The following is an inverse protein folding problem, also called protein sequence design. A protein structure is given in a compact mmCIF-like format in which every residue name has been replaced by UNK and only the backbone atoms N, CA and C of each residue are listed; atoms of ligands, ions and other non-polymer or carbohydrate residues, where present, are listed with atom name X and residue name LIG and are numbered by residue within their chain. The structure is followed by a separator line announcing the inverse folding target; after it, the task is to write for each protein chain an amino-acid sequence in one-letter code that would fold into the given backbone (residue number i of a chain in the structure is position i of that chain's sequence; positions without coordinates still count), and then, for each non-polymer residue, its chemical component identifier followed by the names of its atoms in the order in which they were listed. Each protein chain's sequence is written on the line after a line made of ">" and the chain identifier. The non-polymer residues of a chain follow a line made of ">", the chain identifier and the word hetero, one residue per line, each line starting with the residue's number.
data_IF_652408123455
#
_entry.id   IF_652408123455
#
_cell.length_a   1.000
_cell.length_b   1.000
_cell.length_c   1.000
_cell.angle_alpha   90.00
_cell.angle_beta   90.00
_cell.angle_gamma   90.00
#
_symmetry.space_group_name_H-M   'P 1'
#
loop_
_entity.id
_entity.type
_entity.pdbx_description
1 polymer ?
#
# COMPACT_ATOMS: atom_id res chain seq x y z
N UNK A 1 -15.10 -6.51 18.50
CA UNK A 1 -14.30 -8.11 18.95
C UNK A 1 -13.59 -8.25 18.25
N UNK A 2 -12.52 -8.27 18.96
CA UNK A 2 -11.48 -9.22 17.59
C UNK A 2 -11.06 -10.47 17.64
N UNK A 3 -11.67 -11.02 16.28
CA UNK A 3 -11.28 -12.30 15.86
C UNK A 3 -9.66 -12.79 15.75
N UNK A 4 -9.15 -13.36 16.23
CA UNK A 4 -7.77 -13.76 16.00
C UNK A 4 -7.63 -15.33 14.93
N UNK A 5 -7.07 -15.20 14.11
CA UNK A 5 -6.80 -16.69 13.49
C UNK A 5 -5.35 -16.40 12.38
N UNK A 6 -4.88 -17.85 12.14
CA UNK A 6 -3.53 -17.76 10.99
C UNK A 6 -3.91 -18.01 9.63
N UNK A 7 -3.42 -17.54 9.28
CA UNK A 7 -3.75 -17.94 7.21
C UNK A 7 -2.24 -18.97 6.91
N UNK A 8 -2.64 -19.93 6.39
CA UNK A 8 -1.42 -20.71 6.12
C UNK A 8 -1.94 -20.52 4.23
N UNK A 9 -1.32 -19.56 3.49
CA UNK A 9 -1.21 -18.85 2.50
C UNK A 9 -0.36 -19.58 1.51
N UNK A 10 1.25 -20.47 1.76
CA UNK A 10 1.87 -21.33 0.95
C UNK A 10 2.46 -22.21 2.16
N UNK A 11 2.09 -23.46 1.73
CA UNK A 11 2.70 -24.51 1.92
C UNK A 11 3.57 -24.70 3.02
N UNK A 12 3.09 -24.37 4.56
CA UNK A 12 3.22 -24.31 5.60
C UNK A 12 3.95 -23.00 6.34
N UNK A 13 3.23 -21.36 5.66
CA UNK A 13 3.92 -20.24 5.78
C UNK A 13 3.01 -19.69 6.55
N UNK A 14 3.07 -19.66 7.80
CA UNK A 14 1.64 -19.61 8.86
C UNK A 14 1.93 -17.75 8.97
N UNK A 15 0.43 -17.38 8.28
CA UNK A 15 0.75 -15.85 8.52
C UNK A 15 -0.30 -15.22 10.14
N UNK A 16 -0.08 -14.35 10.95
CA UNK A 16 -1.32 -13.93 11.43
C UNK A 16 -2.03 -13.05 11.06
N UNK A 17 -3.16 -12.97 11.82
CA UNK A 17 -4.54 -12.41 11.13
C UNK A 17 -5.35 -12.09 12.05
N UNK A 18 -6.12 -10.58 11.72
CA UNK A 18 -7.15 -10.27 12.56
C UNK A 18 -8.46 -9.91 12.11
N UNK A 19 -9.52 -10.27 12.34
CA UNK A 19 -10.53 -9.73 11.54
C UNK A 19 -10.96 -8.83 13.01
N UNK A 20 -11.50 -7.71 12.25
CA UNK A 20 -11.69 -5.89 13.11
C UNK A 20 -13.17 -5.59 12.62
N UNK A 21 -14.00 -5.05 13.53
CA UNK A 21 -15.66 -4.81 13.47
C UNK A 21 -15.79 -3.32 13.12
N UNK A 22 -14.62 -2.58 13.74
CA UNK A 22 -14.70 -0.76 13.92
C UNK A 22 -13.75 -0.42 14.48
N UNK A 23 -13.53 0.81 14.04
CA UNK A 23 -12.57 1.43 13.70
C UNK A 23 -11.33 1.24 15.26
N UNK A 24 -11.81 1.44 16.33
CA UNK A 24 -11.66 1.68 17.17
C UNK A 24 -10.76 0.13 17.72
N UNK A 25 -11.11 -1.18 16.95
CA UNK A 25 -10.58 -2.34 17.07
C UNK A 25 -8.89 -2.28 16.31
N UNK A 26 -8.60 -1.43 15.31
CA UNK A 26 -6.72 -1.07 14.98
C UNK A 26 -6.03 -0.92 15.78
N UNK A 27 -6.34 0.04 16.62
CA UNK A 27 -5.49 0.07 17.65
C UNK A 27 -4.56 -1.84 18.67
N UNK A 28 -5.98 -2.43 19.30
CA UNK A 28 -5.83 -3.74 19.70
C UNK A 28 -5.42 -4.38 19.08
N UNK A 29 -5.85 -4.31 17.34
CA UNK A 29 -5.44 -5.26 16.66
C UNK A 29 -3.79 -5.30 16.19
N UNK A 30 -2.80 -3.87 16.13
CA UNK A 30 -1.99 -3.59 16.07
C UNK A 30 -0.99 -4.33 16.89
N UNK A 31 -1.33 -4.38 18.20
CA UNK A 31 -0.65 -4.98 19.82
C UNK A 31 -0.62 -6.06 19.52
N UNK A 32 -1.89 -6.44 19.12
CA UNK A 32 -1.66 -7.79 18.67
C UNK A 32 -0.81 -8.60 18.01
N UNK A 33 -0.51 -7.78 16.58
CA UNK A 33 0.26 -8.32 15.80
C UNK A 33 1.81 -7.74 16.04
N UNK A 34 2.14 -7.06 17.04
CA UNK A 34 3.67 -6.77 17.08
C UNK A 34 4.00 -5.29 15.97
N UNK A 35 2.65 -4.82 15.87
CA UNK A 35 2.91 -3.64 14.89
C UNK A 35 2.74 -2.14 15.49
N UNK A 36 2.14 -2.43 16.64
CA UNK A 36 1.43 -1.24 17.49
C UNK A 36 3.45 -0.66 18.34
N UNK A 37 4.02 -0.18 17.27
CA UNK A 37 5.70 0.51 16.69
C UNK A 37 5.32 1.72 16.81
N UNK A 38 6.57 2.51 17.08
CA UNK A 38 6.74 3.97 16.65
C UNK A 38 7.83 3.60 15.57
N UNK A 39 7.90 3.06 14.21
CA UNK A 39 8.23 2.87 13.06
C UNK A 39 8.02 3.32 11.65
N UNK A 40 8.90 4.29 10.66
CA UNK A 40 8.98 4.99 9.95
C UNK A 40 7.80 3.85 8.89
N UNK A 41 6.37 4.63 7.98
CA UNK A 41 5.80 3.73 7.06
C UNK A 41 5.78 4.46 5.92
N UNK A 42 6.10 3.27 5.12
CA UNK A 42 5.41 3.13 3.69
C UNK A 42 4.04 2.81 3.38
N UNK A 43 3.04 3.32 2.28
CA UNK A 43 2.11 3.38 2.02
C UNK A 43 2.01 2.78 0.66
N UNK A 44 1.72 1.37 0.38
CA UNK A 44 1.46 1.43 -1.40
C UNK A 44 0.13 1.24 -1.93
N UNK A 45 -0.03 2.14 -2.82
CA UNK A 45 -1.30 2.48 -2.97
C UNK A 45 -1.71 2.83 -4.82
N UNK A 46 -2.57 1.49 -4.99
CA UNK A 46 -2.45 1.55 -6.79
C UNK A 46 -2.47 0.34 -7.40
N UNK A 47 -2.36 0.03 -8.46
CA UNK A 47 -2.68 -1.31 -9.35
C UNK A 47 -1.07 -1.16 -10.43
N UNK A 48 -1.55 -2.46 -11.00
CA UNK A 48 -0.55 -2.91 -12.10
C UNK A 48 -1.41 -3.53 -13.32
N UNK A 49 -3.03 -2.94 -13.63
CA UNK A 49 -3.77 -3.11 -14.80
C UNK A 49 -3.57 -2.63 -16.28
N UNK A 50 -3.25 -3.07 -16.79
CA UNK A 50 -3.22 -2.07 -18.27
C UNK A 50 -2.23 -1.46 -18.24
N UNK A 51 -0.95 -2.19 -17.88
CA UNK A 51 0.73 -1.69 -17.90
C UNK A 51 1.03 -2.85 -19.34
N UNK A 52 1.44 -1.89 -19.94
CA UNK A 52 2.37 -2.50 -20.95
C UNK A 52 3.87 -3.15 -20.16
N UNK A 53 4.16 -4.51 -21.16
CA UNK A 53 5.02 -4.88 -20.66
C UNK A 53 6.42 -4.59 -19.85
N UNK A 54 6.87 -3.57 -21.01
CA UNK A 54 8.17 -3.32 -20.35
C UNK A 54 7.92 -1.49 -19.22
N UNK A 55 6.59 -1.13 -19.26
CA UNK A 55 6.34 -0.72 -17.90
C UNK A 55 6.20 -1.62 -16.71
N UNK A 56 5.48 -2.40 -16.92
CA UNK A 56 5.19 -3.35 -15.76
C UNK A 56 7.25 -3.86 -14.84
N UNK A 57 7.85 -4.39 -16.45
CA UNK A 57 8.93 -4.88 -15.85
C UNK A 57 9.47 -3.71 -15.06
N UNK A 58 9.60 -2.16 -15.45
CA UNK A 58 10.63 -1.13 -15.45
C UNK A 58 9.40 -1.00 -13.50
N UNK A 59 8.53 -0.80 -13.64
CA UNK A 59 7.57 -0.53 -12.34
C UNK A 59 8.79 -2.02 -11.12
N UNK A 60 8.10 -3.38 -11.74
CA UNK A 60 8.67 -4.00 -10.59
C UNK A 60 10.50 -3.74 -10.38
N UNK A 61 11.44 -3.40 -11.36
CA UNK A 61 12.28 -3.16 -11.17
C UNK A 61 12.66 -1.80 -9.82
N UNK A 62 11.91 -0.58 -10.01
CA UNK A 62 11.75 0.05 -8.59
C UNK A 62 11.21 -0.36 -7.49
N UNK A 63 10.29 -1.63 -7.73
CA UNK A 63 9.88 -2.34 -5.81
C UNK A 63 11.42 -2.89 -5.52
N UNK A 64 12.06 -3.49 -6.58
CA UNK A 64 13.38 -4.54 -5.65
C UNK A 64 14.62 -3.72 -6.03
N UNK A 65 14.77 -2.73 -6.63
CA UNK A 65 15.94 -2.06 -6.30
C UNK A 65 15.89 -0.56 -5.65
N UNK A 66 14.59 0.06 -5.17
CA UNK A 66 13.89 1.21 -4.33
C UNK A 66 13.43 0.87 -3.20
N UNK A 67 12.14 0.79 -3.52
CA UNK A 67 11.13 0.52 -2.57
C UNK A 67 11.19 -0.66 -1.22
N UNK A 68 11.66 -1.50 -1.97
CA UNK A 68 11.99 -2.81 -0.90
C UNK A 68 13.66 -2.25 0.02
N UNK A 69 15.08 -2.24 -0.41
CA UNK A 69 15.87 -1.61 0.06
C UNK A 69 15.64 -0.60 0.77
N UNK A 70 14.68 0.26 0.35
CA UNK A 70 14.44 1.56 1.66
C UNK A 70 13.90 1.46 2.49
N UNK A 71 12.79 0.34 2.59
CA UNK A 71 11.60 0.05 3.60
C UNK A 71 12.61 -0.75 4.64
N UNK A 72 13.50 -1.32 4.07
CA UNK A 72 14.66 -2.55 4.99
C UNK A 72 16.04 -1.58 5.82
N UNK A 73 16.41 -0.61 5.31
CA UNK A 73 17.22 0.24 5.45
C UNK A 73 16.73 1.18 6.45
N UNK A 74 15.22 1.89 6.14
CA UNK A 74 14.82 2.36 7.14
C UNK A 74 14.18 1.94 8.44
N UNK A 75 13.96 0.36 8.51
CA UNK A 75 13.18 -0.30 9.22
C UNK A 75 11.34 0.11 8.92
N UNK A 76 11.19 0.78 7.79
CA UNK A 76 9.71 0.63 7.93
C UNK A 76 9.14 -0.65 7.78
N UNK A 77 7.64 0.03 8.80
CA UNK A 77 6.56 -1.09 8.20
C UNK A 77 6.19 -0.83 6.72
N UNK A 78 5.98 -1.62 6.19
CA UNK A 78 4.69 -1.24 4.98
C UNK A 78 3.58 -1.51 4.92
N UNK A 79 2.61 -0.67 4.39
CA UNK A 79 0.90 -1.05 4.59
C UNK A 79 0.40 -0.73 3.29
N UNK A 80 -0.42 -2.12 2.77
CA UNK A 80 -1.47 -1.49 1.43
C UNK A 80 -2.44 -2.76 1.40
N UNK A 81 -3.10 -3.29 0.59
CA UNK A 81 -4.68 -4.04 0.19
C UNK A 81 -3.95 -5.49 0.40
N UNK A 82 -2.86 -5.86 0.51
CA UNK A 82 -2.80 -7.30 1.28
C UNK A 82 -3.35 -8.29 0.24
N UNK A 83 -3.56 -7.87 -1.42
CA UNK A 83 -4.29 -9.13 -2.55
C UNK A 83 -2.99 -9.67 -3.13
N UNK A 84 -2.41 -10.89 -3.68
CA UNK A 84 -2.31 -10.90 -4.71
C UNK A 84 -1.85 -10.73 -6.03
N UNK A 85 -2.11 -8.99 -6.03
CA UNK A 85 -2.28 -8.65 -7.54
C UNK A 85 -1.56 -6.96 -7.25
N UNK A 86 -1.40 -6.93 -8.77
CA UNK A 86 -1.02 -5.25 -9.48
C UNK A 86 0.54 -4.92 -7.83
N UNK A 87 0.12 -3.61 -7.42
CA UNK A 87 1.25 -3.76 -6.32
C UNK A 87 1.79 -4.43 -5.03
N UNK A 88 0.41 -4.24 -4.78
CA UNK A 88 0.60 -5.27 -3.55
C UNK A 88 1.31 -6.87 -4.01
N UNK A 89 1.20 -7.38 -4.77
CA UNK A 89 1.96 -8.68 -5.26
C UNK A 89 3.58 -8.11 -5.86
N UNK A 90 3.82 -6.88 -6.27
CA UNK A 90 5.32 -6.35 -6.64
C UNK A 90 5.67 -6.20 -5.23
N UNK A 91 5.22 -5.64 -4.18
CA UNK A 91 6.27 -5.56 -3.00
C UNK A 91 6.25 -6.70 -2.19
N UNK A 92 5.49 -8.10 -2.35
CA UNK A 92 5.96 -9.12 -1.52
C UNK A 92 6.75 -10.05 -2.17
N UNK A 93 6.86 -9.84 -3.83
CA UNK A 93 8.01 -10.19 -4.08
C UNK A 93 9.07 -9.93 -4.56
N UNK A 94 9.26 -8.64 -4.29
CA UNK A 94 10.47 -7.75 -3.87
C UNK A 94 11.25 -7.91 -2.71
N UNK A 95 10.22 -7.77 -1.38
CA UNK A 95 10.39 -8.03 0.06
C UNK A 95 10.59 -9.51 0.32
N UNK A 96 10.44 -10.56 -1.03
CA UNK A 96 11.66 -12.06 -1.08
C UNK A 96 12.54 -11.61 -2.07
N UNK A 97 12.65 -11.19 -2.61
CA UNK A 97 14.04 -11.17 -3.88
C UNK A 97 15.12 -10.67 -3.07
N UNK A 98 14.60 -9.16 -1.94
CA UNK A 98 15.67 -8.65 -1.52
C UNK A 98 16.38 -9.61 -0.15
N UNK A 99 15.48 -10.51 0.35
CA UNK A 99 15.28 -11.22 1.71
C UNK A 99 15.46 -10.06 2.37
N UNK A 100 13.99 -8.83 2.70
CA UNK A 100 13.84 -8.06 3.62
C UNK A 100 13.60 -9.02 4.37
N UNK A 101 13.00 -8.40 5.62
CA UNK A 101 12.59 -8.35 6.67
C UNK A 101 11.62 -7.03 7.61
N UNK A 102 11.18 -6.68 6.88
CA UNK A 102 10.73 -5.24 7.47
C UNK A 102 8.84 -5.93 7.50
N UNK A 103 8.27 -5.55 8.29
CA UNK A 103 6.74 -6.03 8.37
C UNK A 103 6.28 -5.62 7.13
N UNK A 104 5.00 -6.21 6.36
CA UNK A 104 4.53 -5.80 5.36
C UNK A 104 2.76 -6.47 5.68
N UNK A 105 2.08 -5.40 6.38
CA UNK A 105 0.85 -5.83 6.31
C UNK A 105 0.16 -5.47 5.34
N UNK A 106 -0.96 -6.17 5.32
CA UNK A 106 -2.16 -6.06 4.38
C UNK A 106 -3.32 -5.80 5.42
N UNK A 107 -4.32 -4.99 4.25
CA UNK A 107 -5.75 -4.77 5.16
C UNK A 107 -6.63 -5.13 4.03
N UNK A 108 -7.86 -6.01 4.19
CA UNK A 108 -8.32 -6.21 2.77
C UNK A 108 -9.65 -6.39 3.27
N UNK A 109 -10.51 -6.09 2.75
CA UNK A 109 -12.14 -6.50 3.01
C UNK A 109 -12.36 -7.90 3.65
N UNK A 110 -12.88 -8.24 4.30
CA UNK A 110 -13.28 -9.92 4.13
C UNK A 110 -14.25 -10.21 3.32
N UNK A 111 -15.34 -9.54 2.63
CA UNK A 111 -15.71 -10.13 1.93
C UNK A 111 -14.96 -10.08 0.34
N UNK A 112 -14.17 -9.71 0.61
CA UNK A 112 -13.57 -9.95 -0.71
C UNK A 112 -12.31 -10.62 -0.69
N UNK A 113 -11.43 -10.79 0.46
CA UNK A 113 -10.30 -11.30 0.98
C UNK A 113 -9.99 -12.71 0.67
N UNK A 114 -9.71 -13.54 -0.46
CA UNK A 114 -9.68 -14.87 -0.53
C UNK A 114 -8.63 -15.61 -0.05
N UNK A 115 -8.83 -16.43 1.00
CA UNK A 115 -7.38 -17.41 1.67
C UNK A 115 -8.14 -19.12 1.48
N UNK A 116 -6.82 -19.80 2.03
CA UNK A 116 -7.77 -21.33 2.54
C UNK A 116 -8.33 -21.32 3.55
N UNK A 117 -9.72 -22.18 3.11
CA UNK A 117 -10.69 -21.92 4.36
C UNK A 117 -11.19 -20.78 4.80
N UNK A 118 -11.37 -19.88 3.77
CA UNK A 118 -12.10 -17.97 4.59
C UNK A 118 -13.51 -19.10 5.12
N UNK A 119 -13.64 -18.64 6.33
CA UNK A 119 -15.10 -18.75 6.80
C UNK A 119 -16.48 -17.91 6.16
N UNK A 120 -15.82 -16.80 5.40
CA UNK A 120 -17.35 -15.90 4.90
C UNK A 120 -17.76 -15.87 3.38
N UNK A 121 -18.52 -15.48 2.47
CA UNK A 121 -19.35 -15.43 1.60
C UNK A 121 -18.14 -14.71 0.59
N UNK A 122 -17.65 -14.51 -0.66
CA UNK A 122 -16.90 -13.96 -1.21
C UNK A 122 -17.83 -13.52 -2.23
N UNK A 123 -17.77 -12.28 -2.46
CA UNK A 123 -18.27 -11.74 -4.12
C UNK A 123 -17.21 -11.92 -4.98
N UNK A 124 -18.51 -11.96 -6.36
CA UNK A 124 -17.43 -12.24 -7.31
C UNK A 124 -16.02 -11.78 -7.96
N UNK A 125 -15.69 -10.48 -7.71
CA UNK A 125 -14.78 -10.12 -7.81
C UNK A 125 -13.32 -10.18 -6.27
N UNK A 126 -13.37 -11.22 -5.83
CA UNK A 126 -12.37 -11.35 -4.93
C UNK A 126 -11.19 -11.80 -5.47
N UNK A 127 -10.44 -11.49 -4.53
CA UNK A 127 -8.71 -11.84 -4.92
C UNK A 127 -8.13 -12.79 -3.76
N UNK A 128 -6.98 -13.43 -4.29
CA UNK A 128 -6.18 -14.06 -2.97
C UNK A 128 -5.23 -12.99 -2.48
N UNK A 129 -5.26 -13.32 -1.14
CA UNK A 129 -4.00 -12.89 -0.23
C UNK A 129 -2.60 -12.85 -0.37
N UNK A 130 -1.71 -12.32 -0.94
CA UNK A 130 -0.30 -11.87 -1.02
C UNK A 130 0.65 -12.79 -0.18
N UNK A 131 1.10 -13.87 -0.71
CA UNK A 131 1.78 -15.05 0.04
C UNK A 131 3.12 -14.26 0.84
N UNK A 132 3.71 -13.31 0.58
CA UNK A 132 5.06 -12.56 1.16
C UNK A 132 4.82 -11.65 2.42
N UNK A 133 3.53 -11.40 2.44
CA UNK A 133 2.96 -10.37 3.75
C UNK A 133 3.33 -11.18 4.71
N UNK A 134 3.35 -10.38 5.92
CA UNK A 134 3.61 -11.02 7.03
C UNK A 134 2.91 -10.66 8.28
N UNK A 135 1.64 -10.13 7.88
CA UNK A 135 0.15 -9.79 8.79
C UNK A 135 -0.55 -9.34 8.05
N UNK A 136 -1.84 -9.72 8.87
CA UNK A 136 -3.03 -9.39 8.06
C UNK A 136 -4.00 -8.34 8.73
N UNK A 137 -5.19 -7.34 8.33
CA UNK A 137 -6.17 -7.01 8.93
C UNK A 137 -7.46 -7.18 8.21
N UNK A 138 -8.24 -8.47 8.26
CA UNK A 138 -9.42 -7.91 7.62
C UNK A 138 -10.63 -7.30 8.22
N UNK A 139 -11.02 -6.21 7.63
CA UNK A 139 -12.30 -4.95 7.83
C UNK A 139 -13.35 -5.20 7.43
N UNK A 140 -14.41 -4.98 7.76
CA UNK A 140 -15.70 -5.58 7.17
C UNK A 140 -15.76 -4.51 6.04
N UNK A 141 -16.78 -4.97 5.23
CA UNK A 141 -16.91 -4.78 3.48
C UNK A 141 -16.92 -5.54 2.25
N UNK A 142 -17.28 -5.15 1.40
CA UNK A 142 -18.18 -5.89 0.25
C UNK A 142 -17.30 -5.68 -0.91
N UNK A 143 -16.86 -4.26 -1.24
CA UNK A 143 -16.27 -3.61 -2.34
C UNK A 143 -14.96 -2.79 -1.88
N UNK A 144 -14.18 -3.42 -3.17
CA UNK A 144 -13.16 -2.47 -2.88
C UNK A 144 -13.31 -1.08 -2.60
N UNK A 145 -11.90 -0.72 -1.83
CA UNK A 145 -11.71 0.91 -1.55
C UNK A 145 -12.87 0.91 -0.25
N UNK A 146 -13.27 0.34 0.10
CA UNK A 146 -13.79 0.08 1.86
C UNK A 146 -12.49 -0.09 2.67
N UNK A 147 -11.56 -0.42 2.71
CA UNK A 147 -10.05 -0.48 3.71
C UNK A 147 -9.33 0.67 3.36
N UNK A 148 -9.51 1.87 2.36
CA UNK A 148 -8.51 2.64 2.22
C UNK A 148 -8.70 3.66 3.55
N UNK A 149 -9.72 3.69 4.18
CA UNK A 149 -9.74 4.92 5.55
C UNK A 149 -9.17 3.92 6.67
N UNK A 150 -9.18 2.51 6.57
CA UNK A 150 -8.23 1.76 7.69
C UNK A 150 -6.95 1.60 7.09
N UNK A 151 -6.44 1.36 6.20
CA UNK A 151 -5.02 1.39 5.67
C UNK A 151 -4.03 2.73 6.31
N UNK A 152 -4.78 4.20 6.14
CA UNK A 152 -4.21 5.05 6.29
C UNK A 152 -4.34 5.36 7.55
N UNK A 153 -5.30 5.14 8.70
CA UNK A 153 -5.55 5.07 10.07
C UNK A 153 -4.54 3.78 10.31
N UNK A 154 -4.47 2.49 10.11
CA UNK A 154 -3.74 1.82 10.66
C UNK A 154 -1.67 2.32 10.68
N UNK A 155 -1.46 2.68 9.11
CA UNK A 155 -0.21 3.19 8.94
C UNK A 155 0.13 4.59 9.64
N UNK A 156 -1.19 5.26 10.52
CA UNK A 156 -1.05 6.91 10.70
C UNK A 156 -0.56 6.56 12.24
N UNK A 157 -1.22 5.19 13.07
CA UNK A 157 -0.81 4.50 13.95
C UNK A 157 0.33 3.92 14.90
N UNK A 158 0.95 3.35 13.25
CA UNK A 158 2.64 2.81 13.52
C UNK A 158 2.80 3.64 13.22
N UNK A 159 2.62 4.89 12.45
CA UNK A 159 4.17 5.65 12.66
C UNK A 159 4.19 7.18 13.38
N UNK A 160 3.03 6.94 14.42
CA UNK A 160 3.07 8.28 15.24
C UNK A 160 4.03 9.33 15.02
N UNK A 161 5.33 9.51 15.69
CA UNK A 161 6.07 10.87 15.02
C UNK A 161 6.84 10.60 14.45
N UNK A 162 6.80 9.40 13.51
CA UNK A 162 8.19 9.21 12.58
C UNK A 162 7.80 9.02 11.05
N UNK A 163 8.16 9.65 10.27
CA UNK A 163 8.33 9.61 9.07
C UNK A 163 7.77 8.69 7.54
N UNK A 164 6.35 9.56 7.39
CA UNK A 164 5.13 8.05 6.75
C UNK A 164 4.86 8.99 5.39
N UNK A 165 5.26 8.29 4.67
CA UNK A 165 4.78 8.60 2.90
C UNK A 165 3.88 7.54 2.58
N UNK A 166 3.40 7.96 1.28
CA UNK A 166 2.41 6.94 0.16
C UNK A 166 3.07 6.81 -1.21
N UNK A 167 3.30 5.86 -1.84
CA UNK A 167 3.64 5.52 -3.17
C UNK A 167 2.47 5.49 -4.13
N UNK A 168 2.13 5.97 -5.17
CA UNK A 168 0.75 5.93 -5.72
C UNK A 168 1.76 5.82 -7.28
N UNK A 169 1.37 4.25 -7.66
CA UNK A 169 1.53 3.96 -8.80
C UNK A 169 0.83 3.20 -9.89
N UNK A 170 0.32 3.88 -11.34
CA UNK A 170 -1.03 3.31 -11.83
C UNK A 170 -2.10 3.74 -11.49
N UNK A 171 -2.79 2.92 -11.54
CA UNK A 171 -3.88 2.68 -10.30
C UNK A 171 -5.26 3.08 -11.04
N UNK A 172 -6.58 2.74 -10.29
CA UNK A 172 -8.02 2.86 -11.00
C UNK A 172 -8.79 3.71 -9.89
N UNK A 173 -9.83 3.67 -9.96
CA UNK A 173 -10.69 4.03 -9.56
C UNK A 173 -11.06 4.17 -7.23
N UNK A 174 -10.19 2.71 -7.29
CA UNK A 174 -9.85 3.08 -5.83
C UNK A 174 -8.68 3.43 -4.99
N UNK A 175 -7.80 3.79 -6.22
CA UNK A 175 -6.64 4.31 -6.20
C UNK A 175 -6.98 6.08 -5.51
N UNK A 176 -7.87 6.72 -6.38
CA UNK A 176 -8.27 7.75 -5.82
C UNK A 176 -8.86 7.99 -4.30
N UNK A 177 -9.58 6.77 -3.80
CA UNK A 177 -10.12 6.79 -2.58
C UNK A 177 -8.70 6.37 -1.39
N UNK A 178 -8.04 6.24 -1.71
CA UNK A 178 -6.65 5.56 -1.81
C UNK A 178 -5.79 7.02 -1.16
N UNK A 179 -5.47 7.56 -2.13
CA UNK A 179 -4.78 8.89 -2.33
C UNK A 179 -5.50 10.02 -1.42
N UNK A 180 -7.16 10.24 -1.61
CA UNK A 180 -7.41 11.25 -0.47
C UNK A 180 -7.42 10.41 0.54
N UNK A 181 -7.31 9.50 1.56
CA UNK A 181 -7.11 8.87 3.20
C UNK A 181 -6.09 9.17 3.83
N UNK A 182 -4.78 8.97 2.01
CA UNK A 182 -3.52 9.24 2.90
C UNK A 182 -3.93 11.02 2.96
N UNK A 183 -3.89 11.87 2.08
CA UNK A 183 -4.04 13.62 2.08
C UNK A 183 -4.40 13.99 3.13
N UNK A 184 -6.19 12.99 3.60
CA UNK A 184 -6.17 13.38 5.13
C UNK A 184 -5.83 13.17 5.91
N UNK A 185 -5.47 12.40 6.25
CA UNK A 185 -4.06 11.72 7.38
C UNK A 185 -2.70 12.75 7.31
N UNK A 186 -2.54 13.50 6.46
CA UNK A 186 -1.59 14.45 6.38
C UNK A 186 -0.59 13.63 5.82
N UNK A 187 0.04 12.87 4.82
CA UNK A 187 0.88 11.73 4.36
C UNK A 187 0.89 12.30 3.22
N UNK A 188 2.37 12.59 2.92
CA UNK A 188 2.64 13.40 1.47
C UNK A 188 2.56 11.93 1.16
N UNK A 189 2.01 11.86 -0.87
CA UNK A 189 1.86 11.04 -1.82
C UNK A 189 2.65 11.33 -3.05
N UNK A 190 3.22 10.33 -3.46
CA UNK A 190 4.92 9.94 -4.11
C UNK A 190 4.11 9.62 -5.31
N UNK A 191 3.66 9.98 -6.29
CA UNK A 191 2.94 9.73 -7.75
C UNK A 191 4.29 9.45 -8.50
N UNK A 192 4.25 8.14 -8.75
CA UNK A 192 4.76 7.57 -9.86
C UNK A 192 4.75 7.95 -11.13
N UNK A 193 5.11 8.78 -11.55
CA UNK A 193 4.66 9.35 -13.30
C UNK A 193 5.30 7.87 -14.80
N UNK A 194 4.25 7.98 -15.31
CA UNK A 194 4.85 6.78 -16.64
C UNK A 194 4.52 5.88 -16.32
N UNK A 195 3.57 5.82 -14.81
CA UNK A 195 2.99 4.12 -14.44
C UNK A 195 1.90 3.96 -15.31
N UNK A 196 0.91 5.20 -15.90
CA UNK A 196 -0.29 4.93 -16.42
C UNK A 196 -1.50 5.53 -15.28
N UNK A 197 -2.35 5.81 -15.90
CA UNK A 197 -4.20 5.67 -15.35
C UNK A 197 -4.06 6.87 -14.48
N UNK A 198 -4.13 6.56 -12.80
CA UNK A 198 -4.58 7.70 -12.07
C UNK A 198 -3.17 8.29 -11.52
N UNK A 199 -2.15 7.54 -11.34
CA UNK A 199 -0.75 8.16 -11.68
C UNK A 199 -0.34 9.27 -12.57
N UNK A 200 -0.44 9.33 -13.80
CA UNK A 200 -0.39 9.94 -14.82
C UNK A 200 -1.30 10.69 -15.24
N UNK A 201 -2.66 11.03 -14.82
CA UNK A 201 -3.82 11.79 -14.48
C UNK A 201 -2.81 13.25 -13.53
N UNK A 202 -2.65 12.57 -12.17
CA UNK A 202 -2.02 12.83 -11.01
C UNK A 202 -0.85 13.41 -11.17
N UNK A 203 0.37 13.32 -12.25
CA UNK A 203 1.65 13.91 -12.39
C UNK A 203 1.05 14.91 -13.23
N UNK A 204 -0.22 14.47 -14.18
CA UNK A 204 0.21 15.98 -15.22
C UNK A 204 -0.95 17.06 -14.96
N UNK A 205 -1.66 16.96 -13.48
CA UNK A 205 -2.57 17.67 -12.70
C UNK A 205 -1.11 19.01 -11.91
N UNK A 206 0.04 17.93 -11.41
CA UNK A 206 1.08 18.56 -10.98
C UNK A 206 1.72 19.67 -11.72
N UNK A 207 1.90 19.67 -12.97
CA UNK A 207 2.40 20.41 -14.30
C UNK A 207 1.42 21.43 -14.46
N UNK A 208 -0.07 21.23 -14.23
CA UNK A 208 -0.84 22.13 -14.25
C UNK A 208 -1.77 21.66 -15.41
N UNK A 209 -1.78 20.42 -15.96
CA UNK A 209 -2.73 19.78 -17.20
C UNK A 209 -3.85 19.16 -16.36
N UNK A 210 -4.69 19.57 -15.53
CA UNK A 210 -6.06 18.84 -15.10
C UNK A 210 -7.20 18.99 -15.56
N UNK A 211 -7.21 17.45 -15.98
CA UNK A 211 -8.43 16.72 -16.48
C UNK A 211 -9.00 16.23 -15.51
N UNK A 212 -9.09 15.69 -14.55
CA UNK A 212 -10.07 15.35 -13.47
C UNK A 212 -10.38 16.20 -11.44
N UNK A 213 -11.15 16.51 -11.91
CA UNK A 213 -11.77 17.39 -10.63
C UNK A 213 -11.22 16.68 -9.34
N UNK A 214 -11.21 15.46 -9.21
CA UNK A 214 -10.16 14.83 -8.07
C UNK A 214 -8.57 15.08 -8.26
N UNK A 215 -8.23 15.54 -8.81
CA UNK A 215 -6.92 15.70 -8.72
C UNK A 215 -6.93 16.93 -7.97
N UNK A 216 -7.84 18.11 -9.12
CA UNK A 216 -7.70 19.17 -8.23
C UNK A 216 -7.71 19.50 -6.99
N UNK A 217 -8.70 18.63 -6.31
CA UNK A 217 -9.06 18.78 -4.63
C UNK A 217 -7.82 17.73 -3.96
N UNK A 218 -7.14 16.85 -4.65
CA UNK A 218 -6.00 16.23 -3.74
C UNK A 218 -4.79 17.36 -3.85
N UNK A 219 -5.05 18.04 -5.17
CA UNK A 219 -3.65 19.20 -5.15
C UNK A 219 -3.80 20.31 -3.92
N UNK A 220 -5.16 20.51 -3.74
CA UNK A 220 -5.13 21.79 -2.93
C UNK A 220 -4.28 21.62 -1.32
N UNK A 221 -3.93 20.12 -1.12
CA UNK A 221 -3.26 19.38 0.12
C UNK A 221 -1.77 20.22 0.11
N UNK A 222 -1.38 20.25 -1.22
CA UNK A 222 0.23 20.52 -0.89
C UNK A 222 0.91 19.26 -0.93
N UNK A 223 0.38 17.84 -0.67
CA UNK A 223 0.62 16.76 -0.66
C UNK A 223 1.56 15.74 -1.12
N UNK A 224 1.41 15.96 -3.04
CA UNK A 224 1.46 15.18 -3.63
C UNK A 224 3.11 15.86 -4.48
N UNK A 225 3.52 15.09 -4.38
CA UNK A 225 4.89 14.82 -5.30
C UNK A 225 4.92 13.88 -6.33
N UNK A 226 5.64 13.96 -7.66
CA UNK A 226 5.91 13.34 -8.71
C UNK A 226 7.02 12.73 -8.39
N UNK A 227 7.65 11.24 -9.11
CA UNK A 227 8.95 11.09 -9.52
C UNK A 227 9.04 10.22 -10.75
N UNK A 228 9.61 10.96 -11.65
CA UNK A 228 9.27 10.10 -13.29
C UNK A 228 9.91 8.71 -13.07
N UNK A 229 9.14 7.23 -13.56
CA UNK A 229 9.56 5.94 -13.68
C UNK A 229 10.54 5.84 -14.51
N UNK A 230 11.01 6.86 -15.28
CA UNK A 230 12.18 6.54 -16.31
C UNK A 230 14.03 7.29 -15.50
N UNK A 231 13.37 8.14 -14.66
CA UNK A 231 14.30 8.67 -13.50
C UNK A 231 15.28 7.23 -13.35
N UNK A 232 16.63 7.31 -13.37
CA UNK A 232 17.70 6.03 -12.73
C UNK A 232 16.94 6.03 -11.10
N UNK A 233 17.47 4.59 -10.83
CA UNK A 233 17.16 4.58 -9.41
C UNK A 233 17.95 5.04 -8.45
N UNK A 234 18.97 5.40 -8.86
CA UNK A 234 19.68 6.27 -7.44
C UNK A 234 18.86 8.22 -7.46
N UNK A 235 18.51 8.22 -8.16
CA UNK A 235 18.04 9.61 -8.22
C UNK A 235 16.60 9.26 -7.48
N UNK A 236 15.79 8.45 -8.09
CA UNK A 236 14.82 8.50 -6.95
C UNK A 236 14.23 7.87 -5.90
N UNK A 237 15.74 7.10 -5.36
CA UNK A 237 16.56 6.54 -3.76
C UNK A 237 16.70 7.90 -3.08
N UNK A 238 17.25 8.61 -3.79
CA UNK A 238 17.53 9.94 -2.88
C UNK A 238 16.37 10.85 -3.21
N UNK A 239 15.82 11.15 -3.86
CA UNK A 239 14.26 11.49 -3.84
C UNK A 239 13.26 11.00 -2.90
N UNK A 240 13.30 9.43 -2.38
CA UNK A 240 12.45 9.64 -1.70
C UNK A 240 13.14 9.57 0.02
N UNK A 241 14.82 9.46 0.18
CA UNK A 241 14.97 10.01 1.35
C UNK A 241 15.13 11.26 1.73
N UNK A 242 15.20 12.23 0.78
CA UNK A 242 14.51 13.66 1.15
C UNK A 242 13.82 14.28 1.44
N UNK A 243 12.86 13.37 0.86
CA UNK A 243 10.93 13.76 1.29
C UNK A 243 10.49 13.23 2.78
N UNK A 244 11.27 11.79 3.03
CA UNK A 244 11.29 11.35 4.54
C UNK A 244 12.16 11.91 5.40
N UNK A 245 13.03 12.81 4.96
CA UNK A 245 13.62 13.94 5.68
C UNK A 245 15.01 12.80 6.75
N UNK A 246 15.42 11.97 5.91
CA UNK A 246 16.37 10.87 6.14
C UNK A 246 17.90 11.22 5.62
#
# INVERSE_FOLDING_TARGET
>A
MLKRFTLDLDEGRVRPAIQVSTYDDIVPALEVLGLYTSSPVLVIIGGASKLKENDYARLQSLFVEVLAPLAQALNMTVVDGGTDAGLMKLIGEARQTVGATFPLLGIAPTGLADFPSTPFPLADDNCALEPNHTHFILVPGQEWGCESPWMAKAATIIAKDQPSIAVLANGGEVTWKDALQNVKAHRPVIVVSGSGRTADVLSHALNGDITDDRARELLKSNLLRSIDMSEDFQSISQTLHQILGV
#
